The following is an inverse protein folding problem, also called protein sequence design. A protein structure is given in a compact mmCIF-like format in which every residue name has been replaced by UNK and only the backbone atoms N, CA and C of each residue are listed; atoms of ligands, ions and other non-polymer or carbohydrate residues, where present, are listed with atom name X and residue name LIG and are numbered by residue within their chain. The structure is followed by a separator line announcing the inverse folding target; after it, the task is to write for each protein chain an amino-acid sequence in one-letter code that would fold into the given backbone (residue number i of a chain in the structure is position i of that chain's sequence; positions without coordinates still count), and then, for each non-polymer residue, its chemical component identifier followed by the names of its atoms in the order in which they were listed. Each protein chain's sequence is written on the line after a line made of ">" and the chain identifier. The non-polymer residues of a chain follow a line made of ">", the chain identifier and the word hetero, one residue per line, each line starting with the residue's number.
data_IF_022126493029
#
_entry.id   IF_022126493029
#
_cell.length_a   1.000
_cell.length_b   1.000
_cell.length_c   1.000
_cell.angle_alpha   90.00
_cell.angle_beta   90.00
_cell.angle_gamma   90.00
#
_symmetry.space_group_name_H-M   'P 1'
#
loop_
_entity.id
_entity.type
_entity.pdbx_description
1 polymer ?
#
# COMPACT_ATOMS: atom_id res chain seq x y z
N UNK A 1 -13.87 0.96 -9.16
CA UNK A 1 -12.86 0.67 -8.29
C UNK A 1 -13.09 0.37 -6.93
N UNK A 2 -12.74 -0.80 -6.42
CA UNK A 2 -12.77 -1.02 -5.90
C UNK A 2 -12.99 -0.51 -4.05
N UNK A 3 -13.27 -0.65 -2.98
CA UNK A 3 -13.55 -0.41 -1.81
C UNK A 3 -12.14 0.04 -0.90
N UNK A 4 -11.29 -0.62 -1.50
CA UNK A 4 -10.09 -0.16 -0.43
C UNK A 4 -9.63 -1.29 0.57
N UNK A 5 -8.63 -1.33 1.62
CA UNK A 5 -8.36 -2.15 1.93
C UNK A 5 -9.11 -1.77 3.12
N UNK A 6 -9.24 -0.22 3.76
CA UNK A 6 -9.96 0.35 5.16
C UNK A 6 -11.27 -0.50 5.19
N UNK A 7 -11.78 -0.18 4.11
CA UNK A 7 -13.19 -0.67 4.31
C UNK A 7 -13.82 -2.14 4.40
N UNK A 8 -12.76 -2.65 3.63
CA UNK A 8 -12.98 -4.08 3.31
C UNK A 8 -12.31 -4.97 4.40
N UNK A 9 -10.87 -4.43 5.03
CA UNK A 9 -11.07 -5.17 6.48
C UNK A 9 -11.05 -4.11 7.53
N UNK A 10 -11.73 -3.45 7.96
CA UNK A 10 -12.26 -2.40 8.88
C UNK A 10 -12.16 -3.12 10.12
N UNK A 11 -12.75 -4.42 10.57
CA UNK A 11 -12.70 -5.41 11.60
C UNK A 11 -11.69 -5.85 11.60
N UNK A 12 -10.50 -5.68 11.40
CA UNK A 12 -8.75 -6.53 11.73
C UNK A 12 -8.33 -5.53 11.82
N UNK A 13 -8.49 -4.01 11.17
CA UNK A 13 -7.66 -2.83 11.28
C UNK A 13 -8.03 -2.08 12.91
N UNK A 14 -6.66 -1.20 13.14
CA UNK A 14 -7.26 -0.48 13.97
C UNK A 14 -7.77 0.86 13.30
N UNK A 15 -9.09 0.78 13.77
CA UNK A 15 -9.79 1.86 13.00
C UNK A 15 -10.87 2.23 13.95
N UNK A 16 -11.39 3.45 14.08
CA UNK A 16 -12.77 3.96 14.89
C UNK A 16 -12.84 5.47 13.75
N UNK A 17 -14.17 5.44 14.89
CA UNK A 17 -14.65 6.71 14.00
C UNK A 17 -13.99 8.12 13.76
N UNK A 18 -12.82 8.17 14.08
CA UNK A 18 -12.01 9.71 13.83
C UNK A 18 -11.25 9.18 12.26
N UNK A 19 -11.02 7.72 12.27
CA UNK A 19 -10.23 7.44 11.35
C UNK A 19 -10.93 7.73 9.88
N UNK A 20 -9.93 8.82 8.86
CA UNK A 20 -10.59 8.65 7.40
C UNK A 20 -10.80 7.48 6.95
N UNK A 21 -11.78 6.98 6.09
CA UNK A 21 -11.91 5.88 5.30
C UNK A 21 -11.51 6.88 3.74
N UNK A 22 -10.76 6.14 3.29
CA UNK A 22 -10.23 6.54 2.06
C UNK A 22 -9.39 5.18 1.19
N UNK A 23 -9.45 5.36 -0.42
CA UNK A 23 -8.80 4.31 -1.38
C UNK A 23 -7.91 5.06 -2.39
N UNK A 24 -7.09 4.43 -2.62
CA UNK A 24 -6.31 4.63 -4.21
C UNK A 24 -7.06 3.81 -5.20
N UNK A 25 -7.46 2.46 -4.45
CA UNK A 25 -7.87 1.09 -5.22
C UNK A 25 -6.75 0.18 -4.79
N UNK A 26 -6.32 0.59 -3.92
CA UNK A 26 -5.66 -0.71 -3.37
C UNK A 26 -5.98 -1.90 -2.40
N UNK A 27 -4.87 -3.12 -2.59
CA UNK A 27 -5.59 -4.37 -2.32
C UNK A 27 -6.16 -5.38 -3.62
N UNK A 28 -7.15 -6.34 -3.15
CA UNK A 28 -7.44 -7.04 -4.22
C UNK A 28 -7.46 -6.99 -5.93
N UNK A 29 -5.63 -7.57 -5.37
CA UNK A 29 -4.67 -7.75 -6.10
C UNK A 29 -4.99 -9.09 -7.01
N UNK A 30 -4.68 -9.60 -7.91
CA UNK A 30 -5.08 -10.67 -8.82
C UNK A 30 -4.09 -11.93 -7.79
N UNK A 31 -5.31 -13.29 -7.79
CA UNK A 31 -4.11 -14.01 -7.14
C UNK A 31 -4.45 -15.33 -8.54
N UNK A 32 -2.74 -15.27 -9.45
CA UNK A 32 -2.66 -16.32 -10.77
C UNK A 32 -2.09 -17.50 -10.44
N UNK A 33 -2.54 -18.43 -11.21
CA UNK A 33 -2.15 -19.73 -10.68
C UNK A 33 -1.19 -19.96 -11.77
N UNK A 34 0.12 -20.50 -11.56
CA UNK A 34 1.22 -20.80 -12.32
C UNK A 34 0.76 -21.84 -13.25
N UNK A 35 1.51 -21.72 -14.33
CA UNK A 35 0.67 -23.37 -15.37
C UNK A 35 2.12 -23.92 -15.49
N UNK A 36 3.42 -22.87 -15.57
CA UNK A 36 4.75 -23.93 -16.19
C UNK A 36 5.67 -24.07 -14.70
N UNK A 37 5.71 -22.97 -14.15
CA UNK A 37 6.85 -23.17 -13.02
C UNK A 37 6.21 -23.74 -12.05
N UNK A 38 5.42 -24.21 -11.62
CA UNK A 38 4.79 -25.32 -10.79
C UNK A 38 5.57 -26.38 -11.15
N UNK A 39 6.25 -26.90 -12.04
CA UNK A 39 6.97 -28.49 -12.47
C UNK A 39 8.28 -28.14 -12.11
N UNK A 40 8.81 -26.70 -12.68
CA UNK A 40 9.86 -25.98 -12.19
C UNK A 40 10.39 -26.44 -10.55
N UNK A 41 9.38 -26.12 -9.51
CA UNK A 41 9.48 -25.49 -8.38
C UNK A 41 9.23 -27.16 -7.72
N UNK A 42 8.41 -27.97 -8.10
CA UNK A 42 8.51 -29.17 -7.85
C UNK A 42 7.11 -29.39 -6.72
N UNK A 43 5.88 -28.15 -6.41
CA UNK A 43 5.16 -27.94 -6.00
C UNK A 43 3.86 -28.40 -6.36
N UNK A 44 2.68 -28.87 -5.60
CA UNK A 44 1.41 -29.23 -6.00
C UNK A 44 0.47 -28.12 -6.54
N UNK A 45 0.91 -26.87 -6.43
CA UNK A 45 -0.03 -25.63 -6.52
C UNK A 45 1.12 -24.62 -6.57
N UNK A 46 1.25 -23.32 -6.99
CA UNK A 46 1.84 -22.39 -6.97
C UNK A 46 0.95 -21.32 -7.51
N UNK A 47 1.03 -20.37 -7.04
CA UNK A 47 0.37 -18.87 -7.41
C UNK A 47 0.94 -17.82 -6.79
N UNK A 48 1.25 -16.85 -7.75
CA UNK A 48 1.46 -15.39 -8.24
C UNK A 48 0.37 -14.04 -7.25
N UNK A 49 0.65 -13.56 -6.53
CA UNK A 49 -0.19 -12.73 -5.77
C UNK A 49 0.75 -11.21 -6.54
N UNK A 50 -0.18 -10.82 -7.56
CA UNK A 50 0.48 -10.00 -8.18
C UNK A 50 0.22 -8.34 -7.58
N UNK A 51 1.04 -8.39 -6.55
CA UNK A 51 1.17 -6.93 -6.23
C UNK A 51 2.05 -5.42 -6.62
N UNK A 52 2.31 -6.06 -8.05
CA UNK A 52 2.53 -4.90 -8.77
C UNK A 52 1.24 -4.04 -9.33
N UNK A 53 -0.25 -4.80 -9.38
CA UNK A 53 -1.51 -3.84 -9.75
C UNK A 53 -1.94 -3.33 -8.59
N UNK A 54 -1.18 -2.75 -7.25
CA UNK A 54 -1.59 -1.72 -6.49
C UNK A 54 -1.34 -0.16 -7.46
N UNK A 55 -1.96 0.96 -6.71
CA UNK A 55 -1.87 2.11 -7.46
C UNK A 55 -0.51 2.91 -7.83
N UNK A 56 0.62 2.63 -6.78
CA UNK A 56 2.12 3.29 -7.25
C UNK A 56 3.05 1.65 -7.76
N UNK A 57 2.24 0.38 -7.63
CA UNK A 57 2.73 0.21 -8.14
C UNK A 57 3.72 -1.23 -7.44
N UNK A 58 2.99 -1.29 -6.05
CA UNK A 58 4.02 -2.10 -4.95
C UNK A 58 2.99 -2.57 -3.81
N UNK A 59 3.14 -3.34 -3.22
CA UNK A 59 2.21 -3.84 -1.56
C UNK A 59 2.41 -2.61 -0.56
N UNK A 60 3.06 -1.68 -0.81
CA UNK A 60 3.41 -1.04 0.04
C UNK A 60 2.05 0.28 0.14
N UNK A 61 1.80 0.21 -1.00
CA UNK A 61 0.44 1.26 -0.24
C UNK A 61 -1.17 0.42 0.39
N UNK A 62 -0.85 -0.91 0.59
CA UNK A 62 -1.90 -1.46 1.56
C UNK A 62 -1.14 -1.22 3.03
N UNK A 63 -0.18 -0.67 3.70
CA UNK A 63 0.09 0.10 4.51
C UNK A 63 0.06 1.25 4.75
N UNK A 64 0.57 1.91 3.21
CA UNK A 64 0.47 3.47 3.84
C UNK A 64 -0.42 3.60 3.46
N UNK A 65 -1.64 3.33 2.96
CA UNK A 65 -3.20 4.09 3.17
C UNK A 65 -3.55 3.84 4.80
N UNK A 66 -2.83 2.61 5.96
CA UNK A 66 -3.79 2.85 6.92
C UNK A 66 -2.66 4.00 7.67
N UNK A 67 -1.00 3.76 7.55
CA UNK A 67 -0.49 4.78 7.78
C UNK A 67 -0.87 6.30 7.91
N UNK A 68 -1.22 6.94 6.89
CA UNK A 68 -1.34 8.39 6.35
C UNK A 68 -3.20 8.61 6.71
N UNK A 69 -3.88 7.17 7.16
CA UNK A 69 -5.04 7.46 7.78
C UNK A 69 -5.10 7.99 9.15
N UNK A 70 -4.60 6.95 9.96
CA UNK A 70 -3.76 7.25 11.28
C UNK A 70 -2.87 8.30 11.69
N UNK A 71 -2.30 9.33 10.47
CA UNK A 71 -1.85 9.87 10.64
C UNK A 71 -2.68 11.24 10.53
N UNK A 72 -3.75 11.23 9.84
CA UNK A 72 -4.68 12.22 9.98
C UNK A 72 -5.74 12.32 11.43
N UNK A 73 -5.88 10.90 11.41
CA UNK A 73 -6.92 10.72 12.72
C UNK A 73 -6.45 12.06 14.02
N UNK A 74 -4.62 11.70 13.78
CA UNK A 74 -3.64 11.96 15.06
C UNK A 74 -3.71 13.93 14.92
N UNK A 75 -4.00 14.13 13.69
CA UNK A 75 -3.72 15.51 13.52
C UNK A 75 -2.61 16.10 12.59
N UNK A 76 -1.69 15.02 12.58
CA UNK A 76 -0.54 15.00 11.80
C UNK A 76 -0.24 15.68 10.29
N UNK A 77 0.17 16.67 10.40
CA UNK A 77 0.15 17.29 8.91
C UNK A 77 1.12 16.58 8.04
N UNK A 78 2.33 16.31 8.40
CA UNK A 78 3.48 15.73 7.76
C UNK A 78 3.70 14.28 7.95
N UNK A 79 4.50 13.65 6.90
CA UNK A 79 4.88 12.71 6.83
C UNK A 79 6.54 12.53 6.34
N UNK A 80 7.26 11.28 6.79
CA UNK A 80 8.61 11.49 6.24
C UNK A 80 8.60 9.87 6.51
N UNK A 81 9.62 9.96 5.36
CA UNK A 81 10.32 8.37 4.96
C UNK A 81 11.53 8.41 4.30
N UNK A 82 12.77 7.68 5.24
CA UNK A 82 13.68 7.31 4.26
C UNK A 82 13.64 5.81 3.30
N UNK A 83 13.73 5.87 2.68
CA UNK A 83 13.22 4.59 1.22
C UNK A 83 14.11 5.56 -0.28
N UNK A 84 14.66 4.02 -0.86
CA UNK A 84 15.37 4.45 -1.83
C UNK A 84 14.30 4.24 -3.36
N UNK A 85 12.95 3.75 -2.94
CA UNK A 85 12.11 3.26 -3.87
C UNK A 85 10.56 2.89 -3.68
N UNK A 86 10.65 2.06 -3.53
CA UNK A 86 8.53 1.81 -3.49
C UNK A 86 7.56 2.56 -2.42
N UNK A 87 8.33 2.80 -1.40
CA UNK A 87 7.75 3.34 0.14
C UNK A 87 7.70 4.41 -0.26
N UNK A 88 9.21 5.49 -0.86
CA UNK A 88 8.67 6.83 -0.87
C UNK A 88 7.92 7.12 -1.73
N UNK A 89 7.48 6.13 -2.85
CA UNK A 89 6.26 6.32 -4.12
C UNK A 89 5.16 6.65 -3.48
N UNK A 90 4.58 5.47 -2.63
CA UNK A 90 3.70 5.52 -1.50
C UNK A 90 2.64 6.58 -0.76
N UNK A 91 4.53 6.45 -0.15
CA UNK A 91 4.39 7.78 0.99
C UNK A 91 3.67 9.42 0.21
N UNK A 92 4.37 9.74 -0.82
CA UNK A 92 4.09 10.59 -1.84
C UNK A 92 2.77 10.53 -2.51
N UNK A 93 2.09 9.62 -2.95
CA UNK A 93 1.40 9.52 -3.51
C UNK A 93 -0.18 9.48 -2.43
N UNK A 94 -0.25 8.70 -1.22
CA UNK A 94 -1.30 8.68 -0.60
C UNK A 94 -1.17 10.22 0.67
N UNK A 95 0.07 10.36 0.79
CA UNK A 95 0.19 12.00 1.27
C UNK A 95 0.00 13.18 0.70
N UNK A 96 -0.18 13.41 -0.68
CA UNK A 96 -0.74 13.98 -1.65
C UNK A 96 -2.11 14.05 -1.52
N UNK A 97 -2.79 12.64 -1.52
CA UNK A 97 -4.05 12.71 -1.63
C UNK A 97 -4.93 13.13 -0.50
N UNK A 98 -4.24 12.89 0.79
CA UNK A 98 -4.91 13.49 2.06
C UNK A 98 -4.45 14.94 2.17
N UNK A 99 -3.50 15.70 1.59
CA UNK A 99 -3.07 17.23 1.52
C UNK A 99 -2.16 16.85 2.44
N UNK A 100 -0.99 16.16 3.02
CA UNK A 100 -0.09 15.79 3.83
C UNK A 100 1.16 16.43 3.33
N UNK A 101 2.24 16.92 4.03
CA UNK A 101 3.66 17.57 3.41
C UNK A 101 4.15 16.09 3.53
N UNK A 102 4.79 15.42 2.29
CA UNK A 102 5.28 14.35 2.35
C UNK A 102 6.76 14.64 1.90
N UNK A 103 8.17 14.50 3.10
CA UNK A 103 9.26 14.45 3.05
C UNK A 103 9.99 12.99 2.70
N UNK A 104 10.89 13.01 1.41
CA UNK A 104 11.32 11.53 1.24
C UNK A 104 12.71 12.00 1.28
N UNK A 105 13.82 10.90 2.02
CA UNK A 105 15.07 11.00 2.20
C UNK A 105 15.82 10.00 1.51
N UNK A 106 16.44 10.34 0.67
CA UNK A 106 17.07 8.93 -0.46
C UNK A 106 18.32 9.49 -0.51
N UNK A 107 19.14 8.27 -0.63
CA UNK A 107 20.67 8.68 -0.99
C UNK A 107 21.22 9.26 -2.27
N UNK A 108 22.34 10.08 -2.45
CA UNK A 108 22.62 10.76 -3.08
C UNK A 108 22.64 9.68 -4.80
N UNK A 109 21.94 9.37 -6.23
CA UNK A 109 22.88 8.57 -6.97
C UNK A 109 24.05 8.84 -7.00
N UNK A 110 24.53 7.31 -7.72
CA UNK A 110 25.90 7.53 -8.57
C UNK A 110 25.87 8.02 -9.31
#
# INVERSE_FOLDING_TARGET
>A
MGKGIIETYKKFLPINSKTPVFSLGEGNTPLVKSRNVVDEVGCRSLYFKLEGCNPTGSFKDRGMVIAVAKAVEKGIGSIACASTGNTSASAAAYGAYLGLRTTLIVPKGN
#
